data_IF_229109591683
#
_entry.id   IF_229109591683
#
_cell.length_a   1.000
_cell.length_b   1.000
_cell.length_c   1.000
_cell.angle_alpha   90.00
_cell.angle_beta   90.00
_cell.angle_gamma   90.00
#
_symmetry.space_group_name_H-M   'P 1'
#
loop_
_entity.id
_entity.type
_entity.pdbx_description
1 polymer ?
#
# COMPACT_ATOMS: atom_id res chain seq x y z
N UNK A 1 -32.36 -9.96 32.63
CA UNK A 1 -31.33 -9.93 31.65
C UNK A 1 -30.38 -9.19 31.63
N UNK A 2 -29.15 -9.32 32.17
CA UNK A 2 -28.49 -7.78 31.88
C UNK A 2 -28.14 -8.01 30.03
N UNK A 3 -28.51 -6.92 29.82
CA UNK A 3 -28.32 -6.54 28.27
C UNK A 3 -26.41 -6.30 28.38
N UNK A 4 -25.84 -7.19 27.52
CA UNK A 4 -24.12 -7.46 27.10
C UNK A 4 -24.09 -5.80 26.24
N UNK A 5 -23.62 -4.85 27.46
CA UNK A 5 -22.73 -3.95 26.36
C UNK A 5 -21.94 -4.40 25.80
N UNK A 6 -21.85 -3.94 24.58
CA UNK A 6 -21.14 -4.25 23.42
C UNK A 6 -19.54 -3.18 23.91
N UNK A 7 -18.85 -3.52 23.88
CA UNK A 7 -17.67 -1.66 24.15
C UNK A 7 -17.27 -1.74 22.39
N UNK A 8 -18.47 -0.80 22.29
CA UNK A 8 -18.89 -0.30 21.15
C UNK A 8 -17.40 1.07 20.88
N UNK A 9 -17.03 1.87 21.41
CA UNK A 9 -16.03 2.40 21.54
C UNK A 9 -14.66 1.54 21.43
N UNK A 10 -14.05 0.98 21.77
CA UNK A 10 -12.97 -0.27 21.58
C UNK A 10 -13.43 -0.53 19.80
N UNK A 11 -14.24 -1.35 19.21
CA UNK A 11 -14.51 -1.23 17.89
C UNK A 11 -14.33 -0.21 17.00
N UNK A 12 -14.71 0.86 17.37
CA UNK A 12 -14.51 2.01 16.70
C UNK A 12 -12.93 2.18 16.48
N UNK A 13 -12.18 2.28 17.40
CA UNK A 13 -10.57 2.50 17.36
C UNK A 13 -9.76 1.91 16.92
N UNK A 14 -10.23 0.39 16.71
CA UNK A 14 -9.81 -0.59 15.78
C UNK A 14 -10.21 -0.44 14.50
N UNK A 15 -11.45 -0.45 14.27
CA UNK A 15 -11.89 -0.21 13.01
C UNK A 15 -10.91 1.69 12.33
N UNK A 16 -11.05 2.42 13.10
CA UNK A 16 -10.31 4.01 12.35
C UNK A 16 -8.21 3.11 12.32
N UNK A 17 -8.16 2.79 13.14
CA UNK A 17 -6.50 2.05 13.26
C UNK A 17 -6.81 0.87 11.61
N UNK A 18 -7.53 0.24 11.68
CA UNK A 18 -7.56 -0.61 10.26
C UNK A 18 -7.14 0.40 9.14
N UNK A 19 -7.98 1.04 9.43
CA UNK A 19 -8.79 1.81 8.10
C UNK A 19 -7.32 2.91 7.29
N UNK A 20 -6.93 3.59 8.96
CA UNK A 20 -5.83 4.21 8.50
C UNK A 20 -4.49 3.23 8.04
N UNK A 21 -4.32 2.01 8.24
CA UNK A 21 -3.50 1.22 8.19
C UNK A 21 -3.63 1.16 6.47
N UNK A 22 -5.28 0.66 6.10
CA UNK A 22 -5.00 0.27 4.94
C UNK A 22 -4.90 1.84 3.56
N UNK A 23 -5.50 2.83 4.43
CA UNK A 23 -5.17 4.32 3.41
C UNK A 23 -3.66 4.65 3.09
N UNK A 24 -2.71 3.90 4.20
CA UNK A 24 -1.51 3.97 3.95
C UNK A 24 -0.78 3.04 3.27
N UNK A 25 -1.19 2.05 3.19
CA UNK A 25 -1.11 0.71 1.99
C UNK A 25 -1.46 0.87 0.61
N UNK A 26 -2.30 1.70 0.19
CA UNK A 26 -2.56 2.35 -0.87
C UNK A 26 -1.52 2.18 -1.85
N UNK A 27 -1.67 1.11 -2.78
CA UNK A 27 -0.94 1.17 -4.40
C UNK A 27 -1.50 1.93 -5.63
N UNK A 28 -1.25 3.20 -5.75
CA UNK A 28 -1.45 4.22 -6.93
C UNK A 28 -0.60 3.87 -8.03
N UNK A 29 -1.02 3.12 -9.09
CA UNK A 29 0.20 3.08 -10.31
C UNK A 29 -0.38 4.51 -10.74
N UNK A 30 0.71 5.10 -11.27
CA UNK A 30 0.96 6.75 -12.06
C UNK A 30 1.64 6.79 -13.30
N UNK A 31 2.27 5.56 -13.86
CA UNK A 31 2.86 5.81 -15.27
C UNK A 31 3.38 4.48 -15.18
N UNK A 32 3.48 4.05 -16.66
CA UNK A 32 3.54 2.58 -16.82
C UNK A 32 4.50 2.87 -18.22
N UNK A 33 5.54 2.28 -18.18
CA UNK A 33 6.47 2.11 -19.36
C UNK A 33 7.43 1.19 -19.98
N UNK A 34 7.30 0.95 -21.26
CA UNK A 34 7.80 0.10 -22.01
C UNK A 34 8.78 0.12 -22.75
N UNK A 35 9.95 -0.78 -22.26
CA UNK A 35 11.00 -0.03 -22.94
C UNK A 35 12.08 -1.89 -23.43
N UNK A 36 12.75 -2.15 -24.14
CA UNK A 36 13.34 -3.30 -24.40
C UNK A 36 12.58 -4.72 -23.82
N UNK A 37 11.52 -4.46 -24.08
CA UNK A 37 10.87 -6.07 -23.66
C UNK A 37 10.17 -5.80 -22.56
N UNK A 38 10.94 -5.04 -21.48
CA UNK A 38 10.37 -4.46 -19.88
C UNK A 38 9.16 -3.98 -19.69
N UNK A 39 9.01 -4.01 -18.44
CA UNK A 39 7.55 -2.75 -17.71
C UNK A 39 7.79 -2.20 -16.81
N UNK A 40 8.51 -1.20 -16.72
CA UNK A 40 8.70 -0.32 -15.69
C UNK A 40 7.06 0.12 -15.27
N UNK A 41 6.74 0.45 -14.11
CA UNK A 41 5.29 0.81 -13.47
C UNK A 41 6.43 1.98 -11.91
N UNK A 42 5.67 3.36 -12.18
CA UNK A 42 5.44 4.27 -11.52
C UNK A 42 4.33 3.72 -10.32
N UNK A 43 4.92 3.60 -9.44
CA UNK A 43 3.40 3.57 -8.13
C UNK A 43 3.99 4.98 -7.05
N UNK A 44 2.41 5.23 -6.27
CA UNK A 44 2.79 5.87 -5.12
C UNK A 44 2.53 4.68 -4.09
N UNK A 45 3.16 4.85 -3.25
CA UNK A 45 2.61 4.02 -2.13
C UNK A 45 3.28 5.03 -0.64
N UNK A 46 2.41 5.47 0.21
CA UNK A 46 2.77 6.03 1.41
C UNK A 46 3.28 7.67 1.22
N UNK A 47 2.84 7.94 -0.05
CA UNK A 47 2.87 9.40 -0.09
C UNK A 47 4.93 9.52 -1.33
N UNK A 48 5.51 8.63 -1.10
CA UNK A 48 6.98 8.14 -1.85
C UNK A 48 6.52 7.73 -3.53
N UNK A 49 7.10 7.30 -4.51
CA UNK A 49 7.16 7.10 -5.71
C UNK A 49 7.95 6.08 -5.62
N UNK A 50 7.47 4.97 -6.77
CA UNK A 50 8.45 4.02 -6.48
C UNK A 50 8.55 2.92 -8.04
N UNK A 51 9.68 2.95 -8.85
CA UNK A 51 10.09 2.06 -10.21
C UNK A 51 9.74 1.07 -10.09
N UNK A 52 8.91 0.01 -10.37
CA UNK A 52 8.61 -1.47 -10.14
C UNK A 52 8.43 -2.30 -11.41
N UNK A 53 9.10 -3.41 -11.06
CA UNK A 53 8.65 -4.52 -12.52
C UNK A 53 7.26 -5.08 -11.62
N UNK A 54 6.85 -5.78 -13.41
CA UNK A 54 5.33 -6.32 -12.75
C UNK A 54 5.69 -7.24 -11.30
N UNK A 55 6.60 -8.76 -11.11
CA UNK A 55 6.45 -8.73 -9.92
C UNK A 55 6.60 -8.75 -8.38
N UNK A 56 7.31 -6.91 -8.76
CA UNK A 56 7.20 -6.46 -7.51
C UNK A 56 6.25 -5.33 -7.45
N UNK A 57 5.60 -5.20 -8.23
CA UNK A 57 3.98 -4.60 -8.56
C UNK A 57 2.85 -5.83 -8.17
N UNK A 58 3.19 -6.51 -8.29
CA UNK A 58 1.92 -8.08 -7.81
C UNK A 58 2.49 -8.26 -5.82
N UNK A 59 3.54 -8.18 -5.74
CA UNK A 59 3.98 -7.95 -4.48
C UNK A 59 3.10 -6.96 -3.13
N UNK A 60 3.31 -5.66 -3.88
CA UNK A 60 3.12 -4.32 -3.07
C UNK A 60 1.31 -5.05 -3.23
N UNK A 61 0.73 -5.23 -4.33
CA UNK A 61 -0.85 -5.38 -4.48
C UNK A 61 -1.55 -6.41 -3.31
N UNK A 62 -0.48 -7.16 -3.15
CA UNK A 62 -0.46 -8.63 -1.96
C UNK A 62 -0.49 -8.01 -0.88
N UNK A 63 0.04 -6.91 -0.41
CA UNK A 63 -0.03 -6.24 0.76
C UNK A 63 1.43 -5.98 1.48
N UNK A 64 2.43 -6.73 0.37
CA UNK A 64 3.86 -6.41 1.01
C UNK A 64 4.46 -4.60 0.94
N UNK A 65 5.00 -3.67 2.12
CA UNK A 65 5.72 -2.89 2.35
C UNK A 65 6.89 -2.48 1.04
N UNK A 66 7.12 -1.55 1.05
CA UNK A 66 8.50 -1.36 0.12
C UNK A 66 9.55 -1.64 0.55
N UNK A 67 9.58 -1.47 1.69
CA UNK A 67 10.72 -1.94 2.54
C UNK A 67 10.78 -3.42 2.90
N UNK A 68 9.82 -4.36 2.82
CA UNK A 68 10.20 -5.79 2.83
C UNK A 68 10.27 -6.38 1.45
N UNK A 69 10.15 -5.72 0.59
CA UNK A 69 10.89 -6.24 -0.91
C UNK A 69 11.87 -5.09 -1.25
N UNK A 70 12.65 -4.64 -0.67
CA UNK A 70 13.80 -3.35 -0.77
C UNK A 70 13.69 -2.87 -1.82
N UNK A 71 12.59 -2.09 -2.07
CA UNK A 71 12.63 -1.19 -2.69
C UNK A 71 13.22 0.09 -2.55
N UNK A 72 13.46 0.68 -3.35
CA UNK A 72 14.51 2.10 -2.98
C UNK A 72 13.47 3.40 -3.49
N UNK A 73 13.22 4.41 -2.97
CA UNK A 73 12.38 5.54 -3.23
C UNK A 73 13.19 6.01 -4.82
N UNK A 74 11.77 6.02 -5.74
CA UNK A 74 12.51 6.89 -7.09
C UNK A 74 12.24 8.38 -6.94
N UNK A 75 13.90 8.51 -7.69
CA UNK A 75 13.61 9.99 -7.78
C UNK A 75 12.84 10.99 -8.17
N UNK A 76 12.50 12.18 -7.41
CA UNK A 76 11.43 12.83 -8.00
C UNK A 76 12.20 13.24 -9.15
N UNK A 77 11.66 13.78 -10.21
CA UNK A 77 11.70 14.55 -11.25
C UNK A 77 11.52 15.77 -11.11
#
# INVERSE_FOLDING_TARGET
MPKQRFDTGRHLASRHAVKRALDRHKVVVVDKKFSGGQVTTRVLVDGEYYDVDNRQLDLLEMGRTPEQIFLEPAAKH
#
